data_IF_556011710357
#
_entry.id   IF_556011710357
#
_cell.length_a   1.000
_cell.length_b   1.000
_cell.length_c   1.000
_cell.angle_alpha   90.00
_cell.angle_beta   90.00
_cell.angle_gamma   90.00
#
_symmetry.space_group_name_H-M   'P 1'
#
loop_
_entity.id
_entity.type
_entity.pdbx_description
1 polymer ?
#
# COMPACT_ATOMS: atom_id res chain seq x y z
N UNK A 1 -13.46 15.54 14.31
CA UNK A 1 -12.33 16.56 14.31
C UNK A 1 -11.46 15.86 13.69
N UNK A 2 -10.29 16.93 13.22
CA UNK A 2 -9.39 16.51 12.20
C UNK A 2 -7.98 16.27 13.44
N UNK A 3 -7.95 15.04 12.98
CA UNK A 3 -6.40 14.34 13.45
C UNK A 3 -5.27 14.85 12.93
N UNK A 4 -4.59 15.86 13.41
CA UNK A 4 -3.06 16.24 13.15
C UNK A 4 -2.12 14.83 13.55
N UNK A 5 -1.19 14.41 12.13
CA UNK A 5 -0.50 13.44 12.89
C UNK A 5 0.94 13.60 12.72
N UNK A 6 2.08 12.69 13.01
CA UNK A 6 3.43 12.24 13.48
C UNK A 6 3.76 11.44 12.63
N UNK A 7 4.70 11.26 12.02
CA UNK A 7 5.24 9.93 11.56
C UNK A 7 5.45 9.02 12.66
N UNK A 8 4.58 7.81 11.97
CA UNK A 8 4.67 6.95 13.54
C UNK A 8 2.98 6.52 14.14
N UNK A 9 2.34 7.61 13.81
CA UNK A 9 1.28 7.87 15.00
C UNK A 9 0.18 6.99 14.06
N UNK A 10 -1.10 6.25 14.48
CA UNK A 10 -2.56 5.91 14.18
C UNK A 10 -3.55 6.49 14.57
N UNK A 11 -4.54 6.73 14.10
CA UNK A 11 -5.71 6.59 14.53
C UNK A 11 -6.75 5.46 13.92
N UNK A 12 -8.15 5.28 14.40
CA UNK A 12 -8.76 4.70 13.84
C UNK A 12 -9.78 5.32 13.07
N UNK A 13 -10.16 4.30 12.51
CA UNK A 13 -11.32 5.02 10.61
C UNK A 13 -12.32 4.20 11.12
N UNK A 14 -13.30 4.99 11.57
CA UNK A 14 -14.80 4.87 11.50
C UNK A 14 -15.45 5.03 10.49
N UNK A 15 -14.95 4.57 8.82
CA UNK A 15 -15.42 4.70 8.22
C UNK A 15 -15.65 3.44 7.22
N UNK A 16 -16.67 3.31 6.29
CA UNK A 16 -17.20 2.31 5.50
C UNK A 16 -15.82 2.34 4.62
N UNK A 17 -15.51 3.37 3.46
CA UNK A 17 -14.91 3.82 3.11
C UNK A 17 -14.64 4.84 3.19
N UNK A 18 -13.12 5.37 2.41
CA UNK A 18 -12.10 6.44 2.60
C UNK A 18 -11.35 7.02 1.36
N UNK A 19 -11.51 8.12 1.49
CA UNK A 19 -10.13 8.77 0.43
C UNK A 19 -9.14 9.43 0.89
N UNK A 20 -7.77 8.80 0.55
CA UNK A 20 -7.25 9.46 0.42
C UNK A 20 -6.35 10.64 -0.39
N UNK A 21 -6.19 11.56 0.15
CA UNK A 21 -5.84 12.86 -1.09
C UNK A 21 -4.32 13.09 -0.79
N UNK A 22 -3.66 12.95 -1.57
CA UNK A 22 -2.59 13.69 -1.82
C UNK A 22 -2.28 15.03 -2.40
N UNK A 23 -1.99 15.83 -1.83
CA UNK A 23 -1.87 17.34 -1.96
C UNK A 23 -0.23 17.93 -1.43
N UNK A 24 0.10 18.79 -2.90
CA UNK A 24 1.83 19.51 -2.93
C UNK A 24 1.41 20.71 -3.69
N UNK A 25 1.83 21.70 -3.92
CA UNK A 25 2.37 22.75 -4.93
C UNK A 25 2.96 22.43 -6.08
N UNK A 26 2.35 22.56 -7.02
CA UNK A 26 3.48 22.30 -8.08
C UNK A 26 4.06 24.06 -8.42
N UNK A 27 5.29 23.98 -9.19
CA UNK A 27 6.40 25.37 -9.21
C UNK A 27 7.18 24.92 -10.47
N UNK A 28 8.09 25.40 -10.46
CA UNK A 28 9.33 25.31 -11.76
C UNK A 28 10.22 24.70 -10.78
N UNK A 29 10.73 22.94 -11.37
CA UNK A 29 11.41 22.13 -10.84
C UNK A 29 11.04 21.75 -9.70
N UNK A 30 9.47 21.51 -9.65
CA UNK A 30 8.87 20.73 -8.52
C UNK A 30 8.34 19.50 -9.65
N UNK A 31 8.14 18.16 -9.13
CA UNK A 31 8.03 17.11 -10.23
C UNK A 31 6.49 16.78 -10.46
N UNK A 32 6.30 16.26 -11.08
CA UNK A 32 4.51 15.70 -10.87
C UNK A 32 4.62 14.49 -9.94
N UNK A 33 3.63 14.50 -9.15
CA UNK A 33 3.44 13.72 -7.87
C UNK A 33 2.44 12.73 -8.36
N UNK A 34 2.62 11.44 -7.98
CA UNK A 34 1.42 10.56 -8.80
C UNK A 34 0.91 9.49 -7.43
N UNK A 35 -0.08 9.17 -7.18
CA UNK A 35 -1.05 8.59 -5.87
C UNK A 35 -0.60 7.33 -6.30
N UNK A 36 -0.32 6.09 -5.83
CA UNK A 36 -0.71 4.67 -6.24
C UNK A 36 -1.20 4.12 -4.37
N UNK A 37 -1.49 2.70 -4.46
CA UNK A 37 -1.77 1.81 -4.22
C UNK A 37 -1.75 0.70 -3.71
N UNK A 38 -1.24 -0.05 -2.90
CA UNK A 38 -0.79 -1.66 -2.82
C UNK A 38 -1.73 -1.87 -1.83
N UNK A 39 -2.70 -3.51 -2.02
CA UNK A 39 -3.45 -4.04 -1.17
C UNK A 39 -2.57 -5.44 -0.90
N UNK A 40 -1.93 -5.58 0.58
CA UNK A 40 -1.45 -6.04 1.09
C UNK A 40 -2.25 -7.38 1.66
N UNK A 41 -2.16 -8.52 1.97
CA UNK A 41 -2.53 -9.96 2.72
C UNK A 41 -1.35 -10.24 3.58
N UNK A 42 -1.95 -11.18 5.03
CA UNK A 42 -0.84 -11.18 6.02
C UNK A 42 0.17 -11.39 6.12
N UNK A 43 0.52 -11.91 4.62
CA UNK A 43 2.32 -11.58 4.63
C UNK A 43 3.14 -10.91 4.50
N UNK A 44 1.85 -9.36 4.17
CA UNK A 44 2.82 -8.04 4.21
C UNK A 44 3.37 -7.86 3.00
N UNK A 45 2.82 -8.74 1.85
CA UNK A 45 2.83 -8.33 0.52
C UNK A 45 1.63 -8.95 -0.41
N UNK A 46 2.00 -8.40 -1.83
CA UNK A 46 0.11 -8.42 -2.60
C UNK A 46 0.16 -9.91 -2.81
N UNK A 47 -0.62 -10.06 -3.15
CA UNK A 47 -1.35 -11.19 -4.00
C UNK A 47 -1.23 -12.02 -4.82
N UNK A 48 -1.16 -10.67 -5.92
CA UNK A 48 -1.04 -10.95 -7.93
C UNK A 48 -0.34 -9.35 -7.65
N UNK A 49 -0.10 -8.83 -9.33
CA UNK A 49 0.47 -7.54 -9.41
C UNK A 49 -0.95 -7.10 -9.85
N UNK A 50 -1.88 -7.19 -10.24
CA UNK A 50 -3.40 -7.09 -9.98
C UNK A 50 -3.53 -5.94 -8.62
N UNK A 51 -3.46 -6.25 -7.47
CA UNK A 51 -3.00 -5.71 -6.20
C UNK A 51 -2.73 -4.25 -6.10
N UNK A 52 -2.12 -3.65 -7.02
CA UNK A 52 -0.98 -2.34 -7.41
C UNK A 52 -1.94 -1.48 -8.59
N UNK A 53 -2.44 -0.66 -7.99
CA UNK A 53 -3.34 0.38 -8.73
C UNK A 53 -2.35 1.83 -8.34
N UNK A 54 -1.72 1.80 -9.73
CA UNK A 54 -1.10 3.00 -10.22
C UNK A 54 -1.78 3.82 -11.17
N UNK A 55 -0.90 4.54 -12.04
CA UNK A 55 -1.25 5.18 -13.21
C UNK A 55 -1.81 4.56 -14.49
N UNK A 56 -1.58 3.50 -14.81
CA UNK A 56 -1.36 2.20 -15.86
C UNK A 56 -2.95 1.84 -15.73
N UNK A 57 -2.70 0.83 -14.29
CA UNK A 57 -4.06 0.08 -13.62
C UNK A 57 -4.79 0.85 -12.50
N UNK A 58 -5.43 1.98 -13.10
CA UNK A 58 -6.20 3.45 -12.06
C UNK A 58 -7.36 2.47 -11.31
N UNK A 59 -8.05 1.14 -11.57
CA UNK A 59 -8.59 0.73 -10.92
C UNK A 59 -8.21 -0.82 -10.31
N UNK A 60 -8.27 -0.97 -8.79
CA UNK A 60 -8.12 -2.45 -9.04
C UNK A 60 -9.26 -3.66 -9.71
N UNK A 61 -9.21 -4.94 -10.06
CA UNK A 61 -10.02 -5.50 -9.84
C UNK A 61 -11.57 -6.09 -9.78
N UNK A 62 -11.61 -5.48 -8.31
CA UNK A 62 -12.46 -5.75 -7.40
C UNK A 62 -13.51 -4.53 -7.24
N UNK A 63 -13.17 -3.71 -7.87
CA UNK A 63 -13.58 -2.39 -8.12
C UNK A 63 -13.84 -1.23 -6.61
N UNK A 64 -12.94 -1.88 -5.61
CA UNK A 64 -13.26 -1.80 -4.05
C UNK A 64 -11.46 -0.49 -3.97
N UNK A 65 -10.82 -0.43 -4.61
CA UNK A 65 -9.85 0.54 -5.19
C UNK A 65 -9.65 0.90 -6.33
N UNK A 66 -9.48 2.41 -6.07
CA UNK A 66 -8.95 2.79 -7.42
C UNK A 66 -8.53 4.70 -7.03
N UNK A 67 -7.64 4.83 -7.99
CA UNK A 67 -7.55 6.03 -8.41
C UNK A 67 -8.16 6.90 -8.68
N UNK A 68 -8.34 8.33 -8.33
CA UNK A 68 -9.00 9.54 -8.88
C UNK A 68 -8.30 10.19 -10.40
N UNK A 69 -8.77 10.72 -11.46
CA UNK A 69 -7.90 12.00 -11.77
C UNK A 69 -7.66 13.06 -11.42
N UNK A 70 -6.60 13.69 -11.21
CA UNK A 70 -5.54 14.73 -10.45
C UNK A 70 -6.23 16.07 -10.48
N UNK A 71 -6.74 16.38 -9.39
CA UNK A 71 -7.33 18.09 -9.77
C UNK A 71 -6.51 19.01 -9.18
N UNK A 72 -6.34 20.03 -10.10
CA UNK A 72 -6.07 21.39 -9.52
C UNK A 72 -7.26 22.26 -8.21
N UNK A 73 -6.46 22.47 -7.33
CA UNK A 73 -7.76 23.29 -6.08
C UNK A 73 -6.40 24.45 -5.95
N UNK A 74 -7.70 25.46 -4.88
CA UNK A 74 -6.72 26.91 -4.62
C UNK A 74 -5.68 26.28 -3.85
N UNK A 75 -5.46 25.25 -3.18
CA UNK A 75 -4.45 24.99 -2.07
C UNK A 75 -3.32 23.96 -2.82
N UNK A 76 -3.58 23.84 -4.15
CA UNK A 76 -1.88 22.93 -4.97
C UNK A 76 -3.13 22.08 -5.64
N UNK A 77 -2.16 21.31 -6.60
CA UNK A 77 -2.56 20.05 -7.03
C UNK A 77 -2.64 18.71 -5.83
N UNK A 78 -3.71 17.42 -6.65
CA UNK A 78 -3.94 16.57 -5.88
C UNK A 78 -4.00 15.52 -6.90
N UNK A 79 -4.14 14.12 -6.19
CA UNK A 79 -4.43 13.20 -6.78
C UNK A 79 -4.98 12.26 -5.76
N UNK A 80 -5.52 11.11 -6.02
CA UNK A 80 -6.77 10.76 -4.77
C UNK A 80 -6.50 9.28 -5.21
N UNK A 81 -6.72 8.52 -4.19
CA UNK A 81 -7.22 7.24 -4.15
C UNK A 81 -8.11 6.85 -2.96
N UNK A 82 -9.21 6.17 -3.79
CA UNK A 82 -10.68 5.70 -2.90
C UNK A 82 -11.02 4.31 -2.43
N UNK A 83 -10.76 3.84 -1.21
CA UNK A 83 -11.12 2.19 -1.07
C UNK A 83 -11.97 2.37 -0.26
N UNK A 84 -12.67 1.26 -0.60
CA UNK A 84 -13.91 0.99 0.58
C UNK A 84 -13.52 0.01 1.15
N UNK A 85 -13.40 0.38 2.74
CA UNK A 85 -12.68 -0.47 3.24
C UNK A 85 -13.50 -1.96 4.59
N UNK A 86 -14.74 -1.43 4.09
CA UNK A 86 -16.13 -2.27 4.55
C UNK A 86 -16.33 -3.80 3.66
N UNK A 87 -16.33 -3.24 2.56
CA UNK A 87 -16.32 -4.50 1.35
C UNK A 87 -14.86 -5.27 0.79
N UNK A 88 -13.84 -4.52 1.50
CA UNK A 88 -12.77 -5.87 1.32
C UNK A 88 -12.95 -6.89 1.69
N UNK A 89 -12.28 -7.68 0.87
CA UNK A 89 -11.72 -8.98 1.18
C UNK A 89 -11.09 -9.35 2.20
N UNK A 90 -11.71 -10.30 3.42
CA UNK A 90 -10.65 -10.77 4.20
C UNK A 90 -9.14 -11.22 4.49
N UNK A 91 -8.87 -11.62 3.15
CA UNK A 91 -7.58 -11.17 3.00
C UNK A 91 -6.71 -10.38 2.60
N UNK A 92 -6.99 -9.19 2.45
CA UNK A 92 -6.45 -7.77 2.68
C UNK A 92 -6.61 -7.33 4.12
N UNK A 93 -5.15 -7.13 4.54
CA UNK A 93 -4.97 -6.74 6.16
C UNK A 93 -4.30 -5.62 5.70
N UNK A 94 -4.14 -4.78 4.58
CA UNK A 94 -3.40 -3.63 4.87
C UNK A 94 -3.83 -3.07 2.75
N UNK A 95 -4.02 -1.71 3.17
CA UNK A 95 -4.06 -0.89 1.97
C UNK A 95 -2.96 -0.10 2.26
N UNK A 96 -1.45 0.17 1.46
CA UNK A 96 -0.50 1.02 1.46
C UNK A 96 -1.04 2.39 0.22
N UNK A 97 -0.94 3.53 0.98
CA UNK A 97 -0.58 4.87 0.01
C UNK A 97 0.09 5.21 0.07
N UNK A 98 1.48 5.28 -1.42
CA UNK A 98 2.13 5.68 -1.79
C UNK A 98 1.91 7.17 -2.88
N UNK A 99 3.01 7.50 -2.71
CA UNK A 99 3.38 8.52 -3.46
C UNK A 99 4.58 8.59 -4.54
N UNK A 100 4.94 8.80 -5.66
CA UNK A 100 6.07 8.53 -6.57
C UNK A 100 5.95 9.74 -7.40
N UNK A 101 7.36 10.55 -8.07
CA UNK A 101 7.70 11.59 -8.45
C UNK A 101 8.10 11.04 -9.29
N UNK A 102 7.71 11.19 -10.84
CA UNK A 102 8.26 11.35 -12.39
C UNK A 102 9.71 12.76 -12.84
N UNK A 103 10.84 12.49 -12.88
CA UNK A 103 11.94 13.05 -13.28
C UNK A 103 12.77 13.48 -12.09
N UNK A 104 12.25 13.45 -11.34
CA UNK A 104 13.18 14.38 -10.02
C UNK A 104 12.35 13.73 -8.44
N UNK A 105 13.48 13.95 -7.29
CA UNK A 105 13.36 13.39 -6.48
C UNK A 105 12.20 14.90 -5.42
N UNK A 106 11.57 13.99 -4.46
CA UNK A 106 10.75 14.64 -3.80
C UNK A 106 11.50 15.85 -2.48
N UNK A 107 13.04 15.93 -2.46
CA UNK A 107 13.84 17.27 -2.10
C UNK A 107 12.91 18.61 -2.55
N UNK A 108 12.61 18.35 -3.90
CA UNK A 108 11.73 19.50 -4.81
C UNK A 108 10.01 20.09 -4.36
N UNK A 109 9.46 18.95 -3.40
CA UNK A 109 8.18 19.31 -3.17
C UNK A 109 7.85 19.44 -1.78
N UNK A 110 8.13 20.31 -1.60
CA UNK A 110 7.89 21.04 0.08
C UNK A 110 7.33 21.05 0.79
N UNK A 111 5.93 20.48 0.89
CA UNK A 111 4.75 20.62 1.02
C UNK A 111 3.80 19.49 0.55
N UNK A 112 4.33 18.30 0.96
CA UNK A 112 4.02 17.21 0.30
C UNK A 112 3.00 16.58 1.32
N UNK A 113 1.43 16.76 1.17
CA UNK A 113 0.78 16.26 2.44
C UNK A 113 -0.76 15.07 1.89
N UNK A 114 -0.51 14.04 2.96
CA UNK A 114 -1.64 13.05 2.98
C UNK A 114 -2.99 13.94 4.05
N UNK A 115 -3.99 13.70 2.94
CA UNK A 115 -5.63 14.06 3.42
C UNK A 115 -6.53 12.79 3.98
N UNK A 116 -6.64 12.30 4.83
CA UNK A 116 -7.75 11.13 4.90
C UNK A 116 -9.24 11.54 5.17
N UNK A 117 -10.15 11.26 4.57
CA UNK A 117 -11.46 11.55 4.35
C UNK A 117 -12.42 10.42 4.46
N UNK A 118 -13.30 10.59 5.05
CA UNK A 118 -14.73 9.55 4.78
C UNK A 118 -15.02 10.22 3.41
N UNK A 119 -15.16 8.60 2.41
CA UNK A 119 -15.23 8.88 1.18
C UNK A 119 -17.13 9.40 1.22
N UNK A 120 -18.13 9.16 2.07
CA UNK A 120 -19.52 9.44 2.04
C UNK A 120 -18.84 11.37 2.18
N UNK A 121 -18.45 11.67 3.01
CA UNK A 121 -18.31 13.36 3.28
C UNK A 121 -17.33 13.92 2.90
N UNK A 122 -16.47 13.67 1.43
CA UNK A 122 -15.18 13.76 0.91
C UNK A 122 -15.10 15.48 0.71
N UNK A 123 -15.79 16.02 0.78
CA UNK A 123 -16.02 17.59 0.91
C UNK A 123 -15.59 18.17 2.42
N UNK A 124 -15.87 17.49 3.36
CA UNK A 124 -15.85 17.50 4.81
C UNK A 124 -14.94 18.01 5.45
N UNK A 125 -14.43 18.17 6.75
CA UNK A 125 -12.93 17.79 7.32
C UNK A 125 -12.56 16.47 7.42
N UNK A 126 -11.04 16.60 7.06
CA UNK A 126 -10.55 15.34 6.91
C UNK A 126 -10.93 14.65 8.31
N UNK A 127 -10.68 13.17 7.96
CA UNK A 127 -10.34 12.60 9.53
C UNK A 127 -8.80 12.65 9.77
N UNK A 128 -7.77 12.53 9.00
CA UNK A 128 -6.73 12.42 9.53
C UNK A 128 -5.19 12.85 8.26
N UNK A 129 -4.83 13.85 9.11
CA UNK A 129 -3.73 15.04 8.41
C UNK A 129 -2.23 14.49 8.49
N UNK A 130 -1.34 14.18 7.51
CA UNK A 130 0.11 14.35 7.87
C UNK A 130 0.70 14.62 6.80
N UNK A 131 2.04 15.54 7.68
CA UNK A 131 2.84 16.19 6.88
C UNK A 131 3.70 15.57 6.17
N UNK A 132 4.22 14.89 4.64
CA UNK A 132 5.46 14.18 4.58
C UNK A 132 6.40 14.97 4.25
N UNK A 133 7.60 13.96 4.82
CA UNK A 133 8.51 14.76 4.39
C UNK A 133 9.96 13.44 4.02
N UNK A 134 10.51 13.94 2.80
CA UNK A 134 11.51 13.27 2.31
C UNK A 134 12.66 13.23 3.66
N UNK A 135 13.42 11.87 4.07
CA UNK A 135 14.23 11.53 4.66
C UNK A 135 15.86 11.95 4.35
N UNK A 136 16.29 11.61 3.09
CA UNK A 136 17.31 12.10 2.72
C UNK A 136 17.48 13.08 1.21
N UNK A 137 16.31 13.22 1.02
CA UNK A 137 16.06 14.11 -0.38
C UNK A 137 16.10 13.78 -1.36
N UNK A 138 17.09 12.00 -1.37
CA UNK A 138 17.01 11.32 -2.74
C UNK A 138 15.61 9.99 -3.23
N UNK A 139 14.74 10.49 -2.43
CA UNK A 139 13.56 9.65 -2.58
C UNK A 139 13.02 10.12 -3.65
N UNK A 140 12.55 9.24 -4.79
CA UNK A 140 11.24 9.16 -6.08
C UNK A 140 10.27 8.76 -5.75
N UNK A 141 9.80 7.66 -4.71
CA UNK A 141 8.73 7.17 -3.86
C UNK A 141 8.95 7.17 -2.34
N UNK A 142 7.37 7.78 -1.97
CA UNK A 142 7.25 7.92 -0.24
C UNK A 142 5.96 6.69 -0.31
N UNK A 143 5.90 5.99 0.87
CA UNK A 143 4.96 5.46 1.59
C UNK A 143 4.44 6.90 2.13
N UNK A 144 3.51 7.31 1.40
CA UNK A 144 2.72 8.45 2.74
C UNK A 144 1.41 8.00 3.77
N UNK A 145 1.31 7.15 3.86
CA UNK A 145 0.77 6.21 4.87
C UNK A 145 0.20 5.11 4.68
N UNK A 146 -0.63 4.10 5.69
CA UNK A 146 -1.47 2.87 5.17
C UNK A 146 -2.46 2.80 5.64
N UNK A 147 -3.22 1.90 5.42
CA UNK A 147 -4.60 1.40 6.24
C UNK A 147 -4.36 0.15 6.82
N UNK A 148 -4.38 -0.61 7.85
CA UNK A 148 -4.56 -1.41 8.29
C UNK A 148 -5.73 -1.77 9.33
N UNK A 149 -6.54 -3.65 9.16
CA UNK A 149 -6.69 -4.21 10.21
C UNK A 149 -6.49 -4.28 12.03
N UNK A 150 -7.11 -4.14 12.58
CA UNK A 150 -6.73 -4.07 13.80
C UNK A 150 -7.85 -4.51 14.55
N UNK A 151 -7.95 -5.77 15.40
CA UNK A 151 -8.86 -5.90 16.10
C UNK A 151 -10.71 -6.08 15.05
N UNK A 152 -11.55 -5.66 14.89
CA UNK A 152 -12.67 -5.85 14.04
C UNK A 152 -13.04 -4.01 13.07
N UNK A 153 -11.96 -3.71 12.81
CA UNK A 153 -11.67 -2.26 12.45
C UNK A 153 -10.29 -1.79 11.76
N UNK A 154 -10.58 -0.73 10.77
CA UNK A 154 -9.25 -0.18 10.35
C UNK A 154 -8.46 0.97 10.91
N UNK A 155 -7.89 0.91 10.82
CA UNK A 155 -6.72 1.98 11.64
C UNK A 155 -5.66 3.42 10.38
N UNK A 156 -5.65 3.85 10.21
CA UNK A 156 -4.57 4.75 9.40
C UNK A 156 -3.43 5.09 10.32
N UNK A 157 -2.17 4.61 9.89
CA UNK A 157 -0.91 4.99 10.19
C UNK A 157 -0.48 6.52 9.47
N UNK A 158 0.22 7.25 10.18
CA UNK A 158 1.10 7.98 9.21
C UNK A 158 2.57 7.18 9.19
N UNK A 159 3.25 7.00 8.09
CA UNK A 159 4.43 6.62 7.69
C UNK A 159 5.91 6.92 6.87
N UNK A 160 5.48 7.97 6.17
CA UNK A 160 6.61 8.73 5.31
C UNK A 160 8.03 8.23 5.26
N UNK A 161 7.92 7.19 4.61
CA UNK A 161 9.12 6.08 4.42
C UNK A 161 9.65 6.10 3.40
N UNK A 162 10.43 6.68 3.07
CA UNK A 162 11.17 6.90 1.37
C UNK A 162 11.71 5.56 0.59
N UNK A 163 11.82 6.00 -0.79
CA UNK A 163 12.79 4.90 -1.69
C UNK A 163 13.36 5.32 -2.51
N UNK A 164 14.57 5.54 -2.59
CA UNK A 164 15.45 5.95 -3.81
C UNK A 164 15.16 5.29 -4.99
N UNK A 165 15.23 4.09 -4.62
CA UNK A 165 15.04 3.53 -6.09
C UNK A 165 13.61 3.37 -6.60
N UNK A 166 12.46 5.08 -6.56
CA UNK A 166 11.49 4.93 -6.78
C UNK A 166 10.58 4.08 -6.77
N UNK A 167 9.32 4.32 -7.49
CA UNK A 167 8.00 3.20 -7.73
C UNK A 167 8.41 1.64 -7.34
N UNK A 168 9.18 1.80 -8.71
CA UNK A 168 9.92 -0.02 -9.13
C UNK A 168 10.21 -0.54 -7.86
N UNK A 169 11.45 0.17 -7.38
CA UNK A 169 11.72 -0.48 -5.97
C UNK A 169 10.89 -0.67 -4.66
N UNK A 170 9.66 0.53 -4.59
CA UNK A 170 8.91 0.09 -3.64
C UNK A 170 8.04 -1.13 -3.79
N UNK A 171 7.19 -1.01 -5.32
CA UNK A 171 6.69 -2.30 -5.61
C UNK A 171 7.58 -3.55 -5.12
N UNK A 172 8.69 -3.18 -5.86
CA UNK A 172 9.29 -4.77 -5.62
C UNK A 172 9.27 -5.39 -3.96
N UNK A 173 9.64 -4.56 -2.91
CA UNK A 173 10.06 -4.66 -1.63
C UNK A 173 7.90 -5.52 -1.23
N UNK A 174 7.17 -4.92 -1.79
CA UNK A 174 6.13 -5.64 -1.50
C UNK A 174 5.17 -6.71 -2.35
N UNK A 175 6.64 -7.42 -3.41
CA UNK A 175 6.49 -8.90 -3.95
C UNK A 175 5.72 -8.78 -5.73
N UNK A 176 5.36 -7.13 -5.87
CA UNK A 176 5.64 -6.77 -7.24
C UNK A 176 6.31 -7.23 -8.38
N UNK A 177 6.55 -7.82 -9.56
CA UNK A 177 7.62 -7.94 -10.26
C UNK A 177 7.35 -7.26 -11.39
N UNK A 178 8.13 -6.35 -11.76
CA UNK A 178 8.40 -5.61 -13.02
C UNK A 178 8.99 -6.16 -14.22
N UNK A 179 8.56 -6.42 -14.76
CA UNK A 179 9.17 -6.94 -16.05
C UNK A 179 9.85 -5.32 -16.90
N UNK A 180 11.45 -5.59 -17.42
CA UNK A 180 12.01 -4.40 -17.88
C UNK A 180 11.33 -4.07 -19.08
N UNK A 181 10.87 -5.17 -19.69
CA UNK A 181 10.72 -4.78 -21.23
C UNK A 181 9.93 -3.67 -21.52
N UNK A 182 8.88 -3.16 -20.78
CA UNK A 182 8.32 -2.06 -20.79
C UNK A 182 8.78 -0.40 -20.69
N UNK A 183 9.83 -0.90 -20.26
CA UNK A 183 10.78 0.65 -19.85
C UNK A 183 11.29 1.23 -20.97
N UNK A 184 11.43 0.56 -22.34
CA UNK A 184 11.82 0.88 -23.89
C UNK A 184 11.73 0.90 -24.82
N UNK A 185 10.15 0.77 -25.29
CA UNK A 185 9.08 1.35 -25.92
C UNK A 185 8.64 2.86 -26.44
N UNK A 186 9.69 3.88 -25.50
CA UNK A 186 9.69 5.35 -25.96
C UNK A 186 10.10 5.83 -27.25
N UNK A 187 11.06 4.76 -27.54
CA UNK A 187 12.05 5.58 -28.65
C UNK A 187 12.12 4.42 -29.63
N UNK A 188 11.01 4.24 -30.35
CA UNK A 188 11.54 3.95 -31.76
C UNK A 188 10.76 4.86 -32.72
N UNK A 189 11.37 5.55 -33.01
CA UNK A 189 11.76 6.91 -34.08
C UNK A 189 10.98 5.99 -35.57
N UNK A 190 9.87 6.11 -36.31
CA UNK A 190 9.73 6.18 -37.55
C UNK A 190 10.36 5.82 -38.69
N UNK A 191 10.47 4.18 -39.07
CA UNK A 191 11.31 4.08 -40.29
C UNK A 191 10.51 3.52 -41.45
N UNK A 192 9.81 4.33 -42.19
CA UNK A 192 9.30 4.29 -43.62
C UNK A 192 9.90 3.11 -44.50
N UNK A 193 8.54 2.65 -44.76
CA UNK A 193 9.60 1.44 -46.06
C UNK A 193 10.29 2.36 -47.01
N UNK A 194 11.87 1.99 -47.61
CA UNK A 194 12.38 2.45 -48.49
C UNK A 194 12.67 0.78 -49.79
N UNK A 195 12.01 0.95 -50.07
CA UNK A 195 12.52 -0.49 -51.36
C UNK A 195 13.57 -0.55 -52.09
N UNK A 196 14.44 -1.30 -52.68
CA UNK A 196 15.54 -2.01 -53.10
C UNK A 196 15.99 -1.68 -54.59
N UNK A 197 17.14 -1.29 -54.36
CA UNK A 197 17.99 -1.36 -55.73
C UNK A 197 19.19 -0.87 -55.39
N UNK A 198 20.44 -1.81 -55.77
CA UNK A 198 21.82 -1.60 -55.79
C UNK A 198 21.97 -1.23 -56.96
N UNK A 199 23.20 -1.55 -58.33
CA UNK A 199 24.75 -1.69 -57.27
C UNK A 199 25.61 -0.71 -57.92
N UNK A 200 27.00 -1.17 -57.28
CA UNK A 200 28.07 -0.87 -58.04
C UNK A 200 29.22 0.09 -57.21
N UNK A 201 30.14 -0.40 -56.85
CA UNK A 201 31.74 0.55 -56.11
C UNK A 201 32.51 -0.01 -55.28
N UNK A 202 33.72 -0.61 -56.04
CA UNK A 202 34.24 -1.56 -55.03
C UNK A 202 35.61 -0.44 -54.45
N UNK A 203 35.85 -1.41 -53.37
CA UNK A 203 36.75 -1.35 -52.20
C UNK A 203 37.39 0.30 -51.70
N UNK A 204 37.82 0.17 -50.36
CA UNK A 204 38.90 -1.15 -49.92
C UNK A 204 38.57 -1.43 -48.28
N UNK A 205 39.30 -2.44 -47.75
CA UNK A 205 39.23 -2.67 -46.68
C UNK A 205 39.21 -1.85 -45.36
N UNK A 206 38.81 -1.66 -44.10
CA UNK A 206 38.66 -0.94 -42.77
C UNK A 206 40.53 -1.10 -42.09
N UNK A 207 41.34 -0.29 -41.96
CA UNK A 207 42.16 -0.59 -41.53
C UNK A 207 41.88 -1.01 -39.79
N UNK A 208 43.58 -1.25 -39.86
CA UNK A 208 43.47 -2.27 -38.08
C UNK A 208 43.14 -1.48 -37.02
N UNK A 209 42.37 -2.02 -36.37
CA UNK A 209 42.46 -1.47 -34.72
C UNK A 209 43.28 -1.71 -33.82
N UNK A 210 44.40 -0.59 -33.13
CA UNK A 210 45.63 -0.55 -32.63
C UNK A 210 45.20 -1.34 -31.65
N UNK A 211 46.11 -2.47 -30.42
CA UNK A 211 45.75 -3.07 -29.47
C UNK A 211 46.65 -1.36 -28.08
N UNK A 212 45.36 -1.91 -27.52
CA UNK A 212 45.08 -1.08 -26.24
C UNK A 212 46.63 -1.79 -25.44
N UNK A 213 47.37 -0.57 -24.69
CA UNK A 213 48.28 -0.82 -24.08
C UNK A 213 48.51 -1.72 -22.85
N UNK A 214 48.75 -2.86 -22.60
CA UNK A 214 48.61 -4.00 -21.10
C UNK A 214 48.82 -2.88 -19.86
N UNK A 215 47.88 -2.90 -19.42
CA UNK A 215 47.91 -2.61 -17.93
C UNK A 215 48.76 -3.29 -16.91
N UNK A 216 49.69 -2.79 -16.12
CA UNK A 216 50.71 -3.71 -15.47
C UNK A 216 49.88 -3.93 -13.99
N UNK A 217 49.65 -5.54 -13.74
CA UNK A 217 49.61 -5.72 -12.34
C UNK A 217 49.95 -4.75 -11.22
N UNK A 218 48.58 -4.10 -10.55
CA UNK A 218 48.81 -4.11 -9.13
C UNK A 218 49.42 -4.63 -8.11
N UNK A 219 50.11 -3.96 -7.23
CA UNK A 219 50.89 -4.78 -5.87
C UNK A 219 49.68 -5.60 -5.10
N UNK A 220 49.80 -6.96 -4.73
CA UNK A 220 49.18 -8.11 -4.03
C UNK A 220 48.79 -7.54 -2.61
N UNK A 221 47.46 -7.42 -1.89
CA UNK A 221 47.04 -7.29 -0.52
C UNK A 221 47.95 -7.93 0.32
N UNK A 222 48.56 -6.35 1.33
CA UNK A 222 49.53 -6.41 2.59
C UNK A 222 48.70 -7.41 3.46
N UNK A 223 49.08 -8.71 4.08
CA UNK A 223 47.76 -9.37 5.07
C UNK A 223 48.93 -9.21 6.46
N UNK A 224 48.63 -7.65 6.49
CA UNK A 224 48.81 -7.84 8.47
C UNK A 224 47.81 -6.07 8.57
N UNK A 225 47.03 -6.26 9.00
CA UNK A 225 46.28 -5.10 9.45
C UNK A 225 44.67 -5.51 10.12
N UNK A 226 44.95 -6.42 11.19
CA UNK A 226 43.56 -7.20 11.86
C UNK A 226 43.43 -5.77 12.88
N UNK A 227 42.50 -4.71 12.26
CA UNK A 227 42.01 -4.05 13.52
C UNK A 227 40.28 -4.98 14.07
N UNK A 228 40.72 -5.58 15.36
CA UNK A 228 39.95 -6.60 16.26
C UNK A 228 38.68 -5.28 16.22
N UNK A 229 37.54 -5.24 16.02
CA UNK A 229 36.55 -4.10 15.98
C UNK A 229 35.64 -5.54 16.96
N UNK A 230 35.97 -5.58 18.01
CA UNK A 230 35.71 -5.58 19.67
C UNK A 230 33.53 -5.17 19.93
N UNK A 231 32.86 -6.37 19.54
CA UNK A 231 31.16 -6.00 19.63
C UNK A 231 31.13 -5.68 20.92
N UNK A 232 30.53 -4.68 21.28
CA UNK A 232 29.72 -4.16 23.02
C UNK A 232 28.55 -5.46 22.78
N UNK A 233 28.69 -6.36 23.76
CA UNK A 233 27.59 -7.34 23.99
C UNK A 233 26.55 -6.72 24.62
N UNK A 234 25.35 -6.54 24.21
CA UNK A 234 24.12 -5.93 24.93
C UNK A 234 23.90 -7.19 25.63
N UNK A 235 23.56 -6.93 26.99
CA UNK A 235 23.58 -7.86 27.99
C UNK A 235 22.22 -7.96 27.86
N UNK A 236 21.74 -9.51 27.63
CA UNK A 236 20.11 -9.92 27.94
C UNK A 236 20.82 -10.22 29.67
N UNK A 237 19.35 -10.21 30.64
CA UNK A 237 19.39 -11.05 32.06
C UNK A 237 18.91 -12.32 31.75
N UNK A 238 20.02 -13.17 32.17
CA UNK A 238 19.28 -14.84 32.46
C UNK A 238 18.19 -15.08 32.90
N UNK A 239 17.43 -15.87 32.62
CA UNK A 239 16.01 -16.79 33.43
C UNK A 239 16.53 -17.13 34.38
N UNK A 240 15.52 -16.95 35.76
CA UNK A 240 15.52 -17.04 36.70
C UNK A 240 15.06 -18.34 36.95
N UNK A 241 15.73 -19.53 37.47
CA UNK A 241 15.62 -20.89 37.60
C UNK A 241 14.32 -20.77 38.63
N UNK A 242 13.27 -21.77 38.34
CA UNK A 242 12.27 -21.77 39.09
C UNK A 242 12.37 -22.97 40.30
N UNK A 243 12.24 -23.10 41.49
CA UNK A 243 12.86 -23.89 42.77
C UNK A 243 11.98 -24.92 42.51
N UNK A 244 12.39 -26.20 42.42
CA UNK A 244 11.47 -27.95 42.78
C UNK A 244 10.96 -27.40 44.29
N UNK A 245 9.71 -28.03 43.79
CA UNK A 245 8.96 -27.99 45.26
C UNK A 245 8.33 -29.40 45.84
N UNK A 246 9.36 -29.50 46.80
CA UNK A 246 8.76 -30.69 47.66
C UNK A 246 7.73 -31.40 47.87
N UNK A 247 7.53 -32.40 47.83
CA UNK A 247 6.13 -33.15 48.38
C UNK A 247 6.64 -33.02 50.15
N UNK A 248 5.31 -32.82 51.23
CA UNK A 248 4.58 -33.75 51.15
C UNK A 248 3.81 -33.06 52.90
N UNK A 249 2.22 -33.16 52.88
CA UNK A 249 1.68 -33.45 53.90
C UNK A 249 0.28 -32.21 54.58
N UNK A 250 -0.81 -32.63 54.63
CA UNK A 250 -1.75 -32.89 55.16
C UNK A 250 -2.46 -31.39 55.49
N UNK A 251 -4.12 -31.72 55.71
CA UNK A 251 -4.84 -30.16 56.02
C UNK A 251 -5.25 -29.94 57.52
N UNK A 252 -5.74 -29.00 57.86
CA UNK A 252 -6.75 -28.95 57.92
C UNK A 252 -7.76 -28.24 57.82
N UNK A 253 -9.04 -28.37 57.20
CA UNK A 253 -9.89 -27.47 56.35
C UNK A 253 -10.47 -26.37 57.66
N UNK A 254 -10.86 -25.54 57.31
CA UNK A 254 -11.42 -24.01 57.66
C UNK A 254 -13.05 -23.99 56.89
N UNK A 255 -14.22 -24.37 57.00
CA UNK A 255 -15.56 -23.98 56.16
C UNK A 255 -16.02 -23.33 56.24
N UNK A 256 -16.60 -22.35 55.12
CA UNK A 256 -17.05 -21.70 54.85
C UNK A 256 -18.71 -22.49 54.01
N UNK A 257 -19.65 -21.94 54.49
CA UNK A 257 -20.53 -22.56 53.92
C UNK A 257 -21.48 -22.12 52.65
N UNK A 258 -20.91 -23.07 51.93
CA UNK A 258 -21.75 -22.37 50.10
C UNK A 258 -23.25 -22.61 50.13
N UNK A 259 -23.73 -21.55 49.78
CA UNK A 259 -25.47 -21.96 49.80
C UNK A 259 -26.05 -22.35 48.55
N UNK A 260 -26.80 -23.49 48.68
CA UNK A 260 -27.23 -24.00 47.80
C UNK A 260 -28.04 -22.94 46.66
N UNK A 261 -27.80 -23.09 45.58
CA UNK A 261 -28.63 -22.29 44.14
C UNK A 261 -29.28 -23.28 43.85
N UNK A 262 -30.69 -23.11 43.86
CA UNK A 262 -31.52 -24.10 42.88
C UNK A 262 -31.72 -23.77 41.85
N UNK A 263 -32.06 -24.28 40.46
CA UNK A 263 -32.39 -23.78 39.25
C UNK A 263 -33.71 -23.38 39.00
N UNK A 264 -33.71 -21.78 38.57
CA UNK A 264 -34.87 -21.18 38.18
C UNK A 264 -35.47 -22.20 37.24
N UNK A 265 -36.40 -22.75 36.72
CA UNK A 265 -37.42 -22.79 36.05
C UNK A 265 -38.27 -22.62 35.08
N UNK A 266 -38.72 -21.62 34.67
CA UNK A 266 -39.79 -20.77 33.78
C UNK A 266 -38.64 -19.91 32.26
N UNK A 267 -39.17 -20.83 31.23
CA UNK A 267 -39.82 -20.47 30.46
C UNK A 267 -39.84 -19.76 29.29
N UNK A 268 -39.24 -20.86 28.44
CA UNK A 268 -39.34 -20.31 26.93
C UNK A 268 -40.51 -19.86 26.17
N UNK A 269 -40.76 -18.49 25.63
CA UNK A 269 -41.96 -18.03 24.71
C UNK A 269 -41.34 -18.68 23.37
N UNK A 270 -42.81 -19.91 23.15
CA UNK A 270 -42.81 -20.39 21.68
C UNK A 270 -42.73 -19.51 20.73
N UNK A 271 -41.85 -19.84 19.62
CA UNK A 271 -42.19 -19.06 18.64
C UNK A 271 -43.57 -19.10 17.31
N UNK A 272 -44.26 -17.78 17.69
CA UNK A 272 -45.14 -17.62 16.97
C UNK A 272 -44.82 -17.84 15.21
N UNK A 273 -45.43 -18.72 14.90
CA UNK A 273 -45.74 -18.85 13.58
C UNK A 273 -46.33 -17.70 12.75
N UNK A 274 -45.06 -17.58 11.74
CA UNK A 274 -45.10 -16.41 10.66
C UNK A 274 -46.70 -16.48 9.66
N UNK A 275 -47.31 -15.26 10.49
CA UNK A 275 -48.43 -15.10 9.08
C UNK A 275 -48.14 -14.54 7.74
N UNK A 276 -48.82 -15.43 7.34
CA UNK A 276 -48.22 -15.55 5.69
C UNK A 276 -48.51 -14.10 5.04
N UNK A 277 -47.55 -13.49 4.60
CA UNK A 277 -48.35 -12.07 3.38
C UNK A 277 -48.83 -12.51 2.40
N UNK A 278 -50.35 -12.36 2.48
CA UNK A 278 -51.01 -12.81 1.13
C UNK A 278 -50.56 -11.64 0.04
N UNK A 279 -50.21 -11.84 -0.96
CA UNK A 279 -49.86 -11.24 -2.07
C UNK A 279 -51.10 -10.58 -2.36
N UNK A 280 -51.33 -9.12 -2.15
CA UNK A 280 -52.44 -8.15 -2.69
C UNK A 280 -52.74 -8.22 -4.33
N UNK A 281 -54.28 -9.02 -3.90
CA UNK A 281 -54.68 -9.20 -5.52
C UNK A 281 -54.77 -7.50 -6.44
N UNK A 282 -54.56 -6.44 -6.00
CA UNK A 282 -54.67 -5.25 -6.99
C UNK A 282 -53.46 -4.88 -7.42
N UNK A 283 -52.05 -5.66 -7.37
CA UNK A 283 -50.48 -4.92 -7.78
C UNK A 283 -51.08 -6.05 -9.18
N UNK A 284 -50.79 -5.11 -10.09
CA UNK A 284 -50.25 -4.69 -11.69
C UNK A 284 -49.11 -4.47 -11.86
N UNK A 285 -48.04 -5.09 -12.50
CA UNK A 285 -46.87 -4.68 -13.04
C UNK A 285 -47.09 -3.88 -14.13
N UNK A 286 -46.12 -2.71 -14.31
CA UNK A 286 -46.41 -1.92 -15.12
C UNK A 286 -46.12 -2.33 -16.68
N UNK A 287 -46.35 -2.01 -17.62
CA UNK A 287 -46.02 -2.38 -19.22
C UNK A 287 -45.19 -2.59 -19.35
N UNK A 288 -44.41 -3.56 -20.08
CA UNK A 288 -43.39 -3.29 -20.50
C UNK A 288 -43.02 -2.48 -21.55
N UNK A 289 -41.92 -1.96 -21.92
CA UNK A 289 -41.96 -0.86 -23.42
C UNK A 289 -41.40 -2.03 -24.00
N UNK A 290 -41.29 -1.15 -25.72
CA UNK A 290 -41.67 -2.13 -26.69
C UNK A 290 -39.96 -2.50 -27.10
N UNK A 291 -40.45 -4.04 -26.71
CA UNK A 291 -39.10 -4.98 -27.15
C UNK A 291 -38.48 -4.79 -28.55
N UNK A 292 -37.33 -3.85 -28.73
CA UNK A 292 -36.53 -4.02 -30.01
C UNK A 292 -36.59 -5.08 -30.49
N UNK A 293 -37.18 -5.51 -31.92
CA UNK A 293 -36.57 -6.94 -32.55
C UNK A 293 -35.67 -6.03 -33.91
N UNK A 294 -34.56 -6.86 -33.66
CA UNK A 294 -33.62 -6.99 -34.34
C UNK A 294 -34.03 -7.42 -36.01
N UNK A 295 -34.13 -6.66 -36.95
CA UNK A 295 -33.56 -7.35 -38.25
C UNK A 295 -32.58 -6.60 -38.89
#
# INVERSE_FOLDING_TARGET
MTHTMLKGSNVPVDAAAVRAVLRWTPGAGVPDVDASALLLGASGRVRSDEDFVFYNQPRHPSGLVRRLPKRSVPEGLTDTVEADLGALDASVDQVVIAASSDGAAFEQVLDLRILLFDAAFAEGEPLAVFDVRPETGEETAIICGELYRRGEGWKFRAVGQGYPTGLIGLATAFGISVDESEAVNGAQAVSGPLDPAAPTGAGPLPAAVPPLPAVPPGPTPDSQATVQHQQPSYGYPPPVAHPAAAAVAHQPAYGYPQPAAEPPAYGYPQPAAAAAHAPDPHFALPPQGPQFVRS
#
